data_IF_768096615759
#
_entry.id   IF_768096615759
#
_cell.length_a   1.000
_cell.length_b   1.000
_cell.length_c   1.000
_cell.angle_alpha   90.00
_cell.angle_beta   90.00
_cell.angle_gamma   90.00
#
_symmetry.space_group_name_H-M   'P 1'
#
loop_
_entity.id
_entity.type
_entity.pdbx_description
1 polymer ?
#
# COMPACT_ATOMS: atom_id res chain seq x y z
N UNK A 1 15.92 1.76 8.35
CA UNK A 1 14.94 0.89 7.53
C UNK A 1 14.08 2.06 6.49
N UNK A 2 14.25 1.13 5.29
CA UNK A 2 13.21 2.33 4.34
C UNK A 2 11.67 2.00 4.63
N UNK A 3 10.67 3.00 4.62
CA UNK A 3 9.58 2.89 4.56
C UNK A 3 8.44 3.44 3.16
N UNK A 4 7.75 2.75 2.50
CA UNK A 4 7.30 2.81 1.34
C UNK A 4 5.43 3.49 2.03
N UNK A 5 5.04 4.17 0.56
CA UNK A 5 3.64 4.90 0.63
C UNK A 5 3.76 4.21 -0.82
N UNK A 6 2.46 3.29 -1.07
CA UNK A 6 2.27 2.88 -2.81
C UNK A 6 0.62 3.32 -2.63
N UNK A 7 0.48 4.83 -3.46
CA UNK A 7 -0.61 5.18 -3.67
C UNK A 7 -1.65 4.09 -4.90
N UNK A 8 -2.83 3.66 -4.94
CA UNK A 8 -3.23 2.69 -5.84
C UNK A 8 -2.96 1.29 -5.88
N UNK A 9 -2.75 0.94 -4.52
CA UNK A 9 -2.49 -0.06 -3.94
C UNK A 9 -3.00 -1.25 -4.60
N UNK A 10 -4.77 -1.59 -5.43
CA UNK A 10 -4.92 -2.73 -6.00
C UNK A 10 -5.16 -2.31 -7.66
N UNK A 11 -4.11 -1.13 -7.98
CA UNK A 11 -4.01 -1.45 -9.44
C UNK A 11 -3.52 -2.10 -9.66
N UNK A 12 -2.85 -2.24 -11.65
CA UNK A 12 -2.11 -3.20 -12.00
C UNK A 12 -0.55 -2.97 -11.29
N UNK A 13 0.11 -2.24 -11.18
CA UNK A 13 1.09 -1.85 -10.65
C UNK A 13 1.48 -1.38 -9.51
N UNK A 14 0.65 -0.93 -8.35
CA UNK A 14 0.66 -0.71 -7.24
C UNK A 14 1.07 -2.09 -6.55
N UNK A 15 0.43 -3.36 -6.59
CA UNK A 15 0.06 -4.35 -6.11
C UNK A 15 1.27 -5.57 -6.54
N UNK A 16 1.84 -5.28 -8.00
CA UNK A 16 3.32 -5.66 -8.15
C UNK A 16 4.70 -5.04 -7.27
N UNK A 17 4.27 -3.81 -7.30
CA UNK A 17 5.08 -2.78 -6.15
C UNK A 17 5.25 -3.55 -4.51
N UNK A 18 3.66 -3.94 -4.27
CA UNK A 18 3.60 -4.46 -2.76
C UNK A 18 4.44 -5.33 -2.42
N UNK A 19 3.92 -6.32 -3.79
CA UNK A 19 4.65 -7.95 -3.53
C UNK A 19 6.22 -7.64 -3.83
N UNK A 20 6.56 -7.08 -4.85
CA UNK A 20 8.42 -7.04 -4.69
C UNK A 20 8.87 -6.37 -3.76
N UNK A 21 8.24 -5.36 -2.93
CA UNK A 21 8.69 -4.77 -1.57
C UNK A 21 8.75 -5.51 -0.38
N UNK A 22 7.56 -6.16 -0.39
CA UNK A 22 7.34 -7.47 0.74
C UNK A 22 8.38 -8.83 0.63
N UNK A 23 9.02 -8.77 -0.46
CA UNK A 23 9.47 -9.67 -0.38
C UNK A 23 11.19 -9.58 -0.34
N UNK A 24 11.60 -8.25 -0.05
CA UNK A 24 13.01 -7.66 0.26
C UNK A 24 13.08 -7.20 1.72
N UNK A 25 14.21 -7.87 2.28
CA UNK A 25 14.47 -7.88 4.05
C UNK A 25 14.40 -6.65 4.29
N UNK A 26 14.88 -5.66 3.54
CA UNK A 26 15.32 -4.28 4.08
C UNK A 26 13.57 -3.47 4.17
N UNK A 27 12.31 -3.62 3.75
CA UNK A 27 11.34 -3.38 3.72
C UNK A 27 10.27 -3.34 4.51
N UNK A 28 10.26 -3.24 5.66
CA UNK A 28 9.89 -3.69 7.09
C UNK A 28 8.39 -2.86 7.43
N UNK A 29 7.74 -1.81 6.42
CA UNK A 29 6.59 -1.13 6.61
C UNK A 29 6.52 -0.51 5.00
N UNK A 30 5.72 -0.63 4.51
CA UNK A 30 4.55 -0.41 3.68
C UNK A 30 3.03 0.01 4.07
N UNK A 31 3.01 1.08 3.47
CA UNK A 31 1.49 1.71 3.13
C UNK A 31 0.91 1.88 2.12
N UNK A 32 0.15 0.33 2.13
CA UNK A 32 -1.04 0.30 0.43
C UNK A 32 -2.22 1.26 0.92
N UNK A 33 -2.37 2.33 -0.27
CA UNK A 33 -3.46 3.21 -0.64
C UNK A 33 -4.17 3.23 -1.32
N UNK A 34 -5.71 2.87 -1.12
CA UNK A 34 -6.74 2.69 -2.48
C UNK A 34 -8.01 2.92 -1.41
N UNK A 35 -9.18 3.03 -2.41
CA UNK A 35 -10.52 3.22 -2.08
C UNK A 35 -11.16 2.24 -1.26
N UNK A 36 -10.60 0.72 -1.89
CA UNK A 36 -11.20 -0.40 -1.46
C UNK A 36 -9.88 -1.20 -1.71
N UNK A 37 -10.06 -2.34 -0.59
CA UNK A 37 -9.02 -3.46 -0.73
C UNK A 37 -9.49 -4.65 -0.84
N UNK A 38 -8.70 -5.14 -1.61
CA UNK A 38 -8.65 -6.36 -2.61
C UNK A 38 -8.26 -7.92 -2.33
N UNK A 39 -7.31 -7.65 -1.68
CA UNK A 39 -6.33 -8.52 -1.57
C UNK A 39 -5.92 -8.90 0.50
N UNK A 40 -5.25 -9.94 0.82
CA UNK A 40 -4.55 -10.13 1.69
C UNK A 40 -3.11 -9.76 2.14
N UNK A 41 -2.66 -8.62 2.76
CA UNK A 41 -1.62 -8.31 2.68
C UNK A 41 -0.70 -8.92 4.05
N UNK A 42 0.57 -9.27 3.68
CA UNK A 42 1.67 -9.46 5.11
C UNK A 42 1.91 -8.62 5.84
N UNK A 43 2.09 -8.95 6.98
CA UNK A 43 2.22 -8.49 8.38
C UNK A 43 2.76 -6.71 7.85
N UNK A 44 4.15 -6.55 7.32
CA UNK A 44 4.54 -5.82 7.28
C UNK A 44 3.86 -4.68 6.15
N UNK A 45 2.46 -4.59 5.87
CA UNK A 45 1.86 -4.16 4.50
C UNK A 45 0.16 -3.18 5.48
N UNK A 46 0.88 -2.52 5.76
CA UNK A 46 -0.32 -1.36 6.05
C UNK A 46 -1.37 -1.05 5.05
N UNK A 47 -2.40 -1.72 5.16
CA UNK A 47 -3.55 -0.87 4.01
C UNK A 47 -4.59 -0.01 5.33
N UNK A 48 -4.18 1.39 4.45
CA UNK A 48 -5.90 2.91 4.41
C UNK A 48 -6.39 2.95 3.27
N UNK A 49 -7.80 2.80 3.74
CA UNK A 49 -8.31 2.84 2.99
C UNK A 49 -8.43 4.53 2.22
N UNK A 50 -8.22 5.02 1.14
CA UNK A 50 -7.94 6.85 1.12
C UNK A 50 -9.15 6.70 -0.67
N UNK A 51 -9.77 7.86 -0.41
CA UNK A 51 -9.84 8.61 -1.51
C UNK A 51 -8.97 9.80 -2.01
N UNK A 52 -8.04 9.87 -2.59
CA UNK A 52 -7.20 10.93 -2.68
C UNK A 52 -7.71 12.10 -3.68
N UNK A 53 -9.12 11.90 -3.89
CA UNK A 53 -9.84 13.32 -4.67
C UNK A 53 -10.69 14.19 -3.66
N UNK A 54 -10.83 13.30 -2.20
CA UNK A 54 -11.74 13.80 -1.04
C UNK A 54 -10.97 14.92 -0.36
N UNK A 55 -11.95 15.90 0.65
CA UNK A 55 -10.97 16.74 1.20
C UNK A 55 -10.44 16.30 2.36
N UNK A 56 -9.34 16.84 2.80
CA UNK A 56 -8.16 16.51 3.92
C UNK A 56 -9.18 16.07 5.23
N UNK A 57 -10.41 16.70 5.12
CA UNK A 57 -10.70 16.93 6.91
C UNK A 57 -11.96 15.53 6.45
N UNK A 58 -11.89 14.91 5.14
CA UNK A 58 -13.01 13.78 5.27
C UNK A 58 -12.75 12.31 5.91
#
# INVERSE_FOLDING_TARGET
MPTAIVAGATGILGREIIAHLSNLPDWTSIYALSRSKKDTYPAQVHHASIDLLASPNE
#
